data_IF_200686440630
#
_entry.id   IF_200686440630
#
_cell.length_a   1.000
_cell.length_b   1.000
_cell.length_c   1.000
_cell.angle_alpha   90.00
_cell.angle_beta   90.00
_cell.angle_gamma   90.00
#
_symmetry.space_group_name_H-M   'P 1'
#
loop_
_entity.id
_entity.type
_entity.pdbx_description
1 polymer ?
#
# COMPACT_ATOMS: atom_id res chain seq x y z
N UNK A 1 52.63 2.39 -34.28
CA UNK A 1 53.46 1.44 -33.31
C UNK A 1 52.42 0.45 -32.50
N UNK A 2 51.78 -0.46 -33.24
CA UNK A 2 50.56 -0.92 -32.36
C UNK A 2 51.16 -2.37 -31.58
N UNK A 3 50.64 -1.70 -30.46
CA UNK A 3 50.61 -2.98 -29.27
C UNK A 3 50.02 -3.88 -29.19
N UNK A 4 49.96 -5.01 -29.67
CA UNK A 4 49.32 -6.41 -29.60
C UNK A 4 49.44 -7.21 -28.30
N UNK A 5 48.68 -7.24 -27.21
CA UNK A 5 48.63 -7.42 -26.18
C UNK A 5 48.93 -9.39 -26.00
N UNK A 6 49.83 -9.61 -25.46
CA UNK A 6 50.27 -11.22 -25.67
C UNK A 6 49.69 -11.85 -24.31
N UNK A 7 48.54 -12.14 -24.72
CA UNK A 7 48.20 -13.14 -23.54
C UNK A 7 48.72 -14.43 -23.77
N UNK A 8 49.04 -14.78 -22.63
CA UNK A 8 50.20 -16.68 -21.76
C UNK A 8 48.49 -17.32 -22.09
N UNK A 9 48.84 -18.51 -22.73
CA UNK A 9 48.18 -19.70 -21.79
C UNK A 9 47.83 -19.26 -20.66
N UNK A 10 48.62 -19.51 -20.04
CA UNK A 10 47.74 -19.36 -18.40
C UNK A 10 47.25 -18.23 -18.07
N UNK A 11 46.99 -16.73 -18.77
CA UNK A 11 46.63 -15.76 -18.04
C UNK A 11 44.91 -16.10 -19.17
N UNK A 12 44.90 -16.57 -19.82
CA UNK A 12 44.10 -17.35 -20.41
C UNK A 12 42.89 -18.35 -19.41
N UNK A 13 43.59 -19.30 -18.69
CA UNK A 13 42.86 -19.96 -18.22
C UNK A 13 42.54 -19.42 -16.70
N UNK A 14 43.81 -18.45 -15.89
CA UNK A 14 43.47 -18.01 -15.10
C UNK A 14 42.20 -16.96 -14.80
N UNK A 15 42.38 -15.93 -16.17
CA UNK A 15 41.15 -15.47 -16.35
C UNK A 15 40.14 -16.18 -16.40
N UNK A 16 39.80 -16.92 -17.42
CA UNK A 16 38.53 -17.96 -17.60
C UNK A 16 38.21 -18.48 -16.32
N UNK A 17 39.06 -19.26 -15.50
CA UNK A 17 38.66 -20.32 -13.83
C UNK A 17 38.39 -19.11 -13.41
N UNK A 18 38.52 -17.69 -12.91
CA UNK A 18 38.13 -16.78 -12.15
C UNK A 18 36.58 -15.88 -12.31
N UNK A 19 36.92 -15.94 -13.77
CA UNK A 19 35.43 -15.83 -14.28
C UNK A 19 34.24 -16.88 -14.19
N UNK A 20 34.75 -17.76 -14.68
CA UNK A 20 33.68 -19.11 -14.45
C UNK A 20 33.46 -19.15 -12.86
N UNK A 21 34.57 -18.77 -11.83
CA UNK A 21 34.33 -19.12 -10.31
C UNK A 21 33.42 -17.61 -10.08
N UNK A 22 33.41 -16.16 -10.56
CA UNK A 22 32.46 -15.27 -9.97
C UNK A 22 30.96 -15.40 -10.83
N UNK A 23 30.96 -16.13 -11.67
CA UNK A 23 29.66 -16.62 -12.11
C UNK A 23 29.19 -17.96 -11.34
N UNK A 24 29.75 -19.01 -11.64
CA UNK A 24 29.02 -19.80 -10.65
C UNK A 24 28.89 -19.27 -9.18
N UNK A 25 29.26 -18.35 -8.47
CA UNK A 25 28.91 -17.73 -7.18
C UNK A 25 27.63 -16.83 -7.18
N UNK A 26 27.75 -16.13 -8.39
CA UNK A 26 26.50 -15.54 -8.65
C UNK A 26 25.11 -16.22 -8.79
N UNK A 27 25.06 -17.73 -9.32
CA UNK A 27 23.99 -18.63 -9.35
C UNK A 27 23.59 -19.60 -8.01
N UNK A 28 24.94 -19.36 -7.05
CA UNK A 28 24.48 -20.48 -6.17
C UNK A 28 23.67 -19.50 -4.68
N UNK A 29 24.59 -18.09 -4.83
CA UNK A 29 23.94 -16.93 -3.72
C UNK A 29 22.09 -16.39 -4.01
N UNK A 30 21.49 -16.87 -5.34
CA UNK A 30 20.01 -16.54 -5.57
C UNK A 30 19.22 -17.62 -4.69
N UNK A 31 19.49 -17.51 -3.21
CA UNK A 31 18.77 -18.54 -2.37
C UNK A 31 17.28 -17.79 -2.45
N UNK A 32 16.59 -18.85 -3.31
CA UNK A 32 14.82 -18.56 -3.36
C UNK A 32 14.86 -18.09 -1.87
N UNK A 33 13.84 -16.54 -1.79
CA UNK A 33 12.98 -16.73 -0.18
C UNK A 33 12.50 -17.33 -0.23
N UNK A 34 12.71 -17.89 0.53
CA UNK A 34 12.38 -19.46 1.40
C UNK A 34 11.41 -18.39 2.29
N UNK A 35 9.79 -18.22 1.67
CA UNK A 35 8.81 -17.64 2.80
C UNK A 35 9.20 -18.81 3.80
N UNK A 36 9.33 -18.30 4.66
CA UNK A 36 9.39 -19.07 5.96
C UNK A 36 8.29 -18.53 6.93
N UNK A 37 7.01 -19.47 7.01
CA UNK A 37 5.90 -18.94 7.95
C UNK A 37 6.60 -18.80 9.12
N UNK A 38 5.77 -17.93 9.66
CA UNK A 38 6.24 -17.74 11.40
C UNK A 38 6.38 -19.14 12.35
N UNK A 39 8.01 -19.10 12.42
CA UNK A 39 7.91 -20.87 13.35
C UNK A 39 7.71 -20.52 14.42
N UNK A 40 6.85 -21.30 15.39
CA UNK A 40 7.00 -21.66 16.38
C UNK A 40 8.05 -22.81 17.47
N UNK A 41 8.85 -22.88 17.97
CA UNK A 41 9.41 -23.28 18.33
C UNK A 41 9.22 -25.08 19.06
N UNK A 42 9.32 -26.04 18.96
CA UNK A 42 8.47 -27.48 19.42
C UNK A 42 7.23 -27.44 18.84
N UNK A 43 6.58 -26.60 17.69
CA UNK A 43 5.50 -26.87 17.23
C UNK A 43 5.42 -27.56 16.16
N UNK A 44 4.77 -28.74 15.60
CA UNK A 44 4.53 -29.08 14.18
C UNK A 44 2.95 -28.13 13.53
N UNK A 45 3.18 -28.43 12.34
CA UNK A 45 1.97 -28.50 11.32
C UNK A 45 0.54 -29.23 12.00
N UNK A 46 -0.35 -29.15 12.31
CA UNK A 46 -1.82 -29.94 12.15
C UNK A 46 -2.69 -29.64 10.88
N UNK A 47 -2.52 -28.71 9.83
CA UNK A 47 -3.32 -28.66 9.03
C UNK A 47 -4.32 -27.72 9.36
N UNK A 48 -5.07 -27.32 8.09
CA UNK A 48 -6.27 -26.04 8.07
C UNK A 48 -7.96 -27.20 8.79
N UNK A 49 -8.03 -28.60 8.82
CA UNK A 49 -8.66 -29.33 9.26
C UNK A 49 -8.85 -29.39 10.65
N UNK A 50 -8.17 -29.72 11.01
CA UNK A 50 -8.14 -29.22 13.04
C UNK A 50 -8.04 -28.18 13.65
N UNK A 51 -8.11 -26.94 12.62
CA UNK A 51 -8.85 -25.39 12.88
C UNK A 51 -10.22 -25.45 12.97
N UNK A 52 -10.91 -26.38 12.31
CA UNK A 52 -11.80 -26.07 11.82
C UNK A 52 -12.96 -26.71 12.64
N UNK A 53 -12.18 -27.49 13.87
CA UNK A 53 -12.93 -28.59 14.95
C UNK A 53 -13.76 -27.52 15.73
N UNK A 54 -12.74 -26.34 16.06
CA UNK A 54 -13.01 -25.32 16.99
C UNK A 54 -13.16 -23.63 16.20
N UNK A 55 -12.98 -23.61 14.91
CA UNK A 55 -13.16 -22.20 14.74
C UNK A 55 -13.81 -22.38 13.50
N UNK A 56 -15.33 -23.09 13.48
CA UNK A 56 -16.04 -23.31 12.28
C UNK A 56 -16.41 -21.98 11.57
N UNK A 57 -16.57 -20.67 12.51
CA UNK A 57 -17.09 -19.34 11.84
C UNK A 57 -15.91 -18.70 10.76
N UNK A 58 -14.30 -18.75 11.26
CA UNK A 58 -13.36 -17.99 10.83
C UNK A 58 -12.94 -19.24 9.31
N UNK A 59 -13.33 -20.84 9.25
CA UNK A 59 -12.75 -21.32 8.47
C UNK A 59 -13.89 -21.61 7.46
N UNK A 60 -15.22 -21.12 7.49
CA UNK A 60 -15.67 -21.16 6.41
C UNK A 60 -16.19 -20.12 5.38
N UNK A 61 -15.76 -19.23 6.21
CA UNK A 61 -15.70 -17.43 5.47
C UNK A 61 -14.23 -17.49 4.56
N UNK A 62 -13.35 -18.12 5.65
CA UNK A 62 -11.78 -18.44 4.51
C UNK A 62 -11.62 -18.62 3.47
N UNK A 63 -12.54 -19.53 2.55
CA UNK A 63 -13.28 -19.65 1.52
C UNK A 63 -13.29 -18.72 -0.04
N UNK A 64 -13.61 -17.72 0.88
CA UNK A 64 -13.48 -16.57 0.14
C UNK A 64 -12.04 -15.40 0.13
N UNK A 65 -11.61 -15.62 1.56
CA UNK A 65 -10.56 -14.83 1.35
C UNK A 65 -9.84 -14.58 0.64
N UNK A 66 -8.92 -13.70 0.38
CA UNK A 66 -7.93 -13.84 -1.04
C UNK A 66 -6.00 -14.65 -0.78
N UNK A 67 -6.05 -14.68 0.73
CA UNK A 67 -5.28 -15.30 1.31
C UNK A 67 -5.39 -16.98 1.24
N UNK A 68 -6.41 -17.44 0.97
CA UNK A 68 -6.37 -18.84 1.14
C UNK A 68 -6.03 -19.47 0.22
N UNK A 69 -5.11 -18.89 -1.10
CA UNK A 69 -5.00 -19.76 -2.08
C UNK A 69 -2.98 -19.31 -1.96
N UNK A 70 -2.88 -19.18 -1.05
CA UNK A 70 -1.76 -18.92 -0.53
C UNK A 70 -1.01 -20.48 -0.10
N UNK A 71 -0.17 -21.43 -1.75
CA UNK A 71 0.02 -22.26 -1.21
C UNK A 71 1.38 -22.08 -0.92
N UNK A 72 2.72 -21.64 -0.02
CA UNK A 72 3.81 -22.12 0.34
C UNK A 72 4.30 -23.27 -1.12
N UNK A 73 5.69 -22.79 -1.82
CA UNK A 73 6.20 -23.89 -2.87
C UNK A 73 6.44 -24.95 -2.57
N UNK A 74 6.29 -25.66 -1.26
CA UNK A 74 6.69 -27.30 -0.91
C UNK A 74 5.22 -27.62 -1.09
N UNK A 75 4.82 -28.28 -1.96
CA UNK A 75 3.64 -29.83 -2.15
C UNK A 75 3.38 -30.11 -0.26
N UNK A 76 4.09 -30.75 0.61
CA UNK A 76 4.04 -30.97 1.93
C UNK A 76 3.42 -29.59 2.99
N UNK A 77 3.79 -28.63 2.13
CA UNK A 77 3.01 -27.39 3.28
C UNK A 77 1.54 -26.92 2.47
N UNK A 78 1.07 -27.67 1.22
CA UNK A 78 0.11 -27.72 0.96
C UNK A 78 -1.82 -27.27 1.96
N UNK A 79 -1.32 -27.93 2.59
CA UNK A 79 -2.27 -28.38 4.11
C UNK A 79 -2.76 -27.08 5.18
N UNK A 80 -1.42 -26.03 4.82
CA UNK A 80 -1.11 -25.43 6.17
C UNK A 80 -1.29 -23.91 6.11
N UNK A 81 -2.78 -23.62 4.97
CA UNK A 81 -3.76 -22.28 4.88
C UNK A 81 -3.75 -21.01 5.61
N UNK A 82 -4.05 -21.97 6.71
CA UNK A 82 -4.11 -21.15 8.16
C UNK A 82 -2.44 -20.95 9.05
N UNK A 83 -1.93 -21.92 9.01
CA UNK A 83 -0.48 -22.40 9.55
C UNK A 83 0.24 -21.08 9.06
N UNK A 84 0.31 -20.46 7.40
CA UNK A 84 1.49 -19.87 6.57
C UNK A 84 1.30 -18.73 7.37
N UNK A 85 0.39 -18.22 8.13
CA UNK A 85 0.03 -16.47 8.65
C UNK A 85 0.44 -16.93 10.61
N UNK A 86 -0.45 -17.84 10.83
CA UNK A 86 -0.21 -18.29 12.23
C UNK A 86 0.62 -19.10 12.76
N UNK A 87 1.73 -19.32 12.18
CA UNK A 87 3.10 -20.55 11.92
C UNK A 87 2.62 -21.98 12.41
N UNK A 88 3.06 -22.74 12.76
CA UNK A 88 2.97 -23.99 13.39
C UNK A 88 1.66 -24.20 14.88
N UNK A 89 0.84 -24.88 14.31
CA UNK A 89 -0.76 -25.08 15.74
C UNK A 89 -0.59 -26.02 16.16
N UNK A 90 0.05 -27.11 16.54
CA UNK A 90 0.15 -27.90 17.19
C UNK A 90 0.44 -27.90 19.05
N UNK A 91 0.94 -26.74 19.45
CA UNK A 91 1.14 -26.04 20.70
C UNK A 91 -0.64 -25.38 21.28
N UNK A 92 -1.00 -25.28 20.04
CA UNK A 92 -1.94 -24.29 20.11
C UNK A 92 -3.21 -25.59 20.92
N UNK A 93 -3.30 -26.44 19.55
CA UNK A 93 -4.21 -27.55 19.61
C UNK A 93 -3.97 -28.57 20.70
N UNK A 94 -2.97 -28.83 21.25
CA UNK A 94 -2.77 -29.58 22.67
C UNK A 94 -3.03 -29.06 23.85
N UNK A 95 -2.74 -27.64 23.94
CA UNK A 95 -3.47 -26.92 24.83
C UNK A 95 -4.65 -26.44 24.75
N UNK A 96 -5.73 -27.12 24.24
CA UNK A 96 -7.04 -26.75 24.24
C UNK A 96 -7.25 -25.31 24.00
N UNK A 97 -6.33 -23.99 23.43
CA UNK A 97 -6.32 -23.28 22.40
C UNK A 97 -5.76 -21.87 23.24
N UNK A 98 -4.42 -22.67 23.84
CA UNK A 98 -4.67 -21.09 25.43
C UNK A 98 -3.86 -19.97 24.56
N UNK A 99 -3.63 -19.05 25.08
CA UNK A 99 -2.84 -17.57 24.74
C UNK A 99 -1.12 -18.03 24.51
N UNK A 100 -0.64 -17.00 23.15
CA UNK A 100 0.86 -17.19 23.19
C UNK A 100 0.95 -18.60 22.81
N UNK A 101 0.35 -19.44 22.29
CA UNK A 101 1.10 -20.68 21.67
C UNK A 101 0.61 -20.93 20.18
N UNK A 102 -0.27 -19.59 19.39
CA UNK A 102 0.16 -19.47 18.11
C UNK A 102 0.33 -17.64 17.74
N UNK A 103 0.71 -18.02 16.80
CA UNK A 103 1.10 -16.61 15.82
C UNK A 103 -0.44 -15.42 15.94
N UNK A 104 -0.63 -14.39 16.42
CA UNK A 104 -1.80 -13.85 16.10
C UNK A 104 -0.99 -12.58 15.48
N UNK A 105 -1.59 -12.52 14.05
CA UNK A 105 -1.11 -11.78 12.81
C UNK A 105 -1.62 -10.09 12.93
N UNK A 106 -2.58 -10.20 14.01
CA UNK A 106 -3.09 -8.58 14.41
C UNK A 106 -1.68 -8.11 15.59
N UNK A 107 -1.20 -8.59 16.29
CA UNK A 107 0.08 -7.93 16.38
C UNK A 107 1.11 -8.28 16.11
N UNK A 108 1.31 -8.80 15.22
CA UNK A 108 3.07 -9.31 14.49
C UNK A 108 2.65 -8.69 13.01
N UNK A 109 3.07 -7.08 12.65
CA UNK A 109 3.03 -7.25 11.56
C UNK A 109 4.20 -7.73 10.05
N UNK A 110 5.10 -8.79 11.38
CA UNK A 110 6.45 -9.47 10.62
C UNK A 110 5.36 -10.09 9.89
N UNK A 111 4.51 -10.96 10.66
CA UNK A 111 3.77 -11.88 9.48
C UNK A 111 3.39 -11.63 7.98
N UNK A 112 2.86 -10.24 8.20
CA UNK A 112 2.65 -9.87 7.06
C UNK A 112 3.91 -9.71 5.96
N UNK A 113 5.01 -8.61 6.38
CA UNK A 113 5.97 -8.24 5.88
C UNK A 113 6.92 -9.67 5.54
N UNK A 114 7.00 -10.93 5.59
CA UNK A 114 7.45 -11.66 5.45
C UNK A 114 7.48 -11.57 3.92
N UNK A 115 5.51 -11.44 3.37
CA UNK A 115 5.34 -11.73 1.83
C UNK A 115 5.63 -10.17 1.06
N UNK A 116 4.62 -9.01 2.08
CA UNK A 116 4.73 -7.62 1.60
C UNK A 116 5.77 -7.04 1.89
N UNK A 117 6.45 -6.93 1.34
CA UNK A 117 8.11 -6.53 1.84
C UNK A 117 7.70 -5.01 1.18
N UNK A 118 7.11 -4.72 0.09
CA UNK A 118 6.98 -3.41 -0.01
C UNK A 118 5.92 -2.37 0.88
N UNK A 119 5.39 -3.43 1.09
CA UNK A 119 4.56 -2.57 2.56
C UNK A 119 5.49 -2.14 3.50
N UNK A 120 6.51 -2.84 3.84
CA UNK A 120 7.34 -2.99 4.49
C UNK A 120 7.79 -1.69 4.77
N UNK A 121 8.58 -1.68 3.70
CA UNK A 121 9.54 -0.28 2.84
C UNK A 121 8.46 0.90 2.99
N UNK A 122 7.10 0.90 2.58
CA UNK A 122 6.46 2.40 2.72
C UNK A 122 6.36 2.49 4.57
N UNK A 123 5.86 1.28 5.10
CA UNK A 123 5.91 1.48 6.69
C UNK A 123 6.99 2.67 7.28
N UNK A 124 8.15 2.13 6.71
CA UNK A 124 9.66 2.93 6.94
C UNK A 124 9.91 4.59 6.48
N UNK A 125 8.93 4.69 5.67
CA UNK A 125 9.10 6.28 5.01
C UNK A 125 8.69 7.17 6.14
N UNK A 126 8.98 8.23 6.09
CA UNK A 126 8.63 9.22 7.29
C UNK A 126 7.55 9.70 7.81
N UNK A 127 6.29 9.29 6.63
CA UNK A 127 4.96 9.94 7.35
C UNK A 127 4.25 8.51 6.64
N UNK A 128 4.06 7.54 7.82
CA UNK A 128 3.27 6.82 7.32
C UNK A 128 2.02 6.64 8.51
N UNK A 129 1.57 5.70 8.84
CA UNK A 129 0.55 5.32 9.64
C UNK A 129 1.29 4.50 10.44
N UNK A 130 1.15 4.35 11.97
CA UNK A 130 2.05 3.75 13.00
C UNK A 130 2.30 2.58 13.04
N UNK A 131 2.07 1.68 12.05
CA UNK A 131 2.22 0.21 12.24
C UNK A 131 3.69 -0.48 12.67
N UNK A 132 4.75 -0.02 12.37
CA UNK A 132 6.10 -0.07 12.99
C UNK A 132 5.86 0.07 14.79
N UNK A 133 5.28 0.99 14.88
CA UNK A 133 5.11 1.62 16.53
C UNK A 133 4.01 0.68 17.49
N UNK A 134 3.20 0.15 16.49
CA UNK A 134 2.58 -1.07 17.07
C UNK A 134 0.68 -0.36 17.54
N UNK A 135 0.67 0.88 16.92
CA UNK A 135 -0.24 1.58 17.23
C UNK A 135 -1.50 1.43 16.12
N UNK A 136 -1.22 0.97 15.13
CA UNK A 136 -2.27 0.36 14.34
C UNK A 136 -1.75 -1.03 14.30
N UNK A 137 -2.79 -2.28 13.74
CA UNK A 137 -2.54 -3.23 12.72
C UNK A 137 -2.94 -3.03 11.41
N UNK A 138 -1.98 -4.34 10.67
CA UNK A 138 -2.50 -4.12 9.47
C UNK A 138 -3.99 -4.56 9.33
N UNK A 139 -4.69 -5.32 10.18
CA UNK A 139 -5.68 -6.10 10.63
C UNK A 139 -6.97 -5.31 10.58
N UNK A 140 -6.96 -3.76 11.54
CA UNK A 140 -7.61 -2.88 11.58
C UNK A 140 -7.89 -2.40 10.67
N UNK A 141 -6.91 -2.33 9.42
CA UNK A 141 -7.57 -1.71 8.26
C UNK A 141 -8.21 -2.92 7.22
N UNK A 142 -7.46 -3.96 7.26
CA UNK A 142 -7.45 -5.39 6.01
C UNK A 142 -8.42 -6.62 7.10
N UNK A 143 -9.11 -7.19 6.21
CA UNK A 143 -9.79 -8.17 6.56
C UNK A 143 -8.83 -9.48 5.69
N UNK A 144 -8.48 -10.69 6.41
CA UNK A 144 -7.74 -11.61 6.16
C UNK A 144 -7.99 -12.84 6.33
N UNK A 145 -9.34 -12.83 6.86
CA UNK A 145 -10.32 -13.64 7.23
C UNK A 145 -11.59 -14.04 6.48
N UNK A 146 -11.88 -13.01 5.42
CA UNK A 146 -13.01 -12.64 4.43
C UNK A 146 -12.87 -11.55 4.08
N UNK A 147 -13.24 -12.10 2.45
CA UNK A 147 -13.61 -10.78 1.50
C UNK A 147 -13.37 -10.93 -0.05
N UNK A 148 -13.56 -10.79 -1.06
CA UNK A 148 -13.35 -10.75 -2.10
C UNK A 148 -11.93 -10.58 -2.58
N UNK A 149 -11.67 -11.33 -3.58
CA UNK A 149 -10.29 -11.68 -4.37
C UNK A 149 -10.43 -10.89 -5.67
N UNK A 150 -9.73 -9.19 -5.15
CA UNK A 150 -9.98 -8.03 -6.15
C UNK A 150 -8.38 -8.55 -6.73
N UNK A 151 -8.59 -8.62 -7.99
CA UNK A 151 -6.61 -8.36 -8.81
C UNK A 151 -6.19 -7.34 -8.19
N UNK A 152 -4.74 -7.65 -8.27
CA UNK A 152 -4.33 -6.34 -7.87
C UNK A 152 -4.22 -5.19 -6.33
N UNK A 153 -5.01 -6.27 -5.39
CA UNK A 153 -5.55 -5.67 -4.17
C UNK A 153 -5.80 -6.61 -3.36
N UNK A 154 -4.85 -7.31 -2.81
CA UNK A 154 -4.56 -8.49 -1.68
C UNK A 154 -6.12 -8.50 -0.66
N UNK A 155 -6.42 -7.40 -0.62
CA UNK A 155 -7.19 -7.41 0.93
C UNK A 155 -8.04 -6.26 1.00
N UNK A 156 -8.86 -5.89 -0.81
CA UNK A 156 -9.66 -4.59 -0.30
C UNK A 156 -10.66 -4.47 0.13
N UNK A 157 -11.46 -3.30 0.45
CA UNK A 157 -12.41 -3.38 1.42
C UNK A 157 -13.89 -3.17 0.62
N UNK A 158 -14.76 -3.33 0.46
CA UNK A 158 -16.13 -2.61 0.01
C UNK A 158 -16.26 -1.80 0.07
N UNK A 159 -16.05 -1.17 1.11
CA UNK A 159 -16.26 0.69 1.43
C UNK A 159 -14.62 1.35 1.93
N UNK A 160 -13.38 1.40 0.91
CA UNK A 160 -12.70 2.00 1.72
C UNK A 160 -12.47 3.40 2.25
N UNK A 161 -13.20 4.24 2.17
CA UNK A 161 -13.91 5.41 2.97
C UNK A 161 -13.97 4.93 4.24
N UNK A 162 -15.01 3.83 4.46
CA UNK A 162 -15.85 3.67 5.70
C UNK A 162 -14.55 3.30 6.73
N UNK A 163 -13.48 2.00 6.26
CA UNK A 163 -12.16 1.67 7.11
C UNK A 163 -11.90 2.83 7.32
N UNK A 164 -11.27 3.70 6.37
CA UNK A 164 -10.76 5.69 6.69
C UNK A 164 -11.47 5.79 8.09
N UNK A 165 -12.74 6.63 8.43
CA UNK A 165 -13.31 7.27 8.78
C UNK A 165 -14.03 6.50 9.90
N UNK A 166 -13.27 5.32 10.81
CA UNK A 166 -13.42 4.30 11.90
C UNK A 166 -13.03 5.24 12.90
N UNK A 167 -11.42 5.83 12.13
CA UNK A 167 -10.80 6.61 13.21
C UNK A 167 -10.84 8.66 12.67
N UNK A 168 -10.60 8.73 11.61
CA UNK A 168 -10.59 10.17 11.23
C UNK A 168 -11.90 10.27 10.96
N UNK A 169 -12.72 10.83 12.16
CA UNK A 169 -14.41 10.77 12.31
C UNK A 169 -14.13 12.27 11.14
N UNK A 170 -13.22 13.32 11.97
CA UNK A 170 -13.23 14.99 11.63
C UNK A 170 -13.61 14.50 9.59
N UNK A 171 -12.82 13.28 9.26
CA UNK A 171 -13.22 13.90 7.24
C UNK A 171 -14.15 13.08 7.73
N UNK A 172 -15.23 12.30 8.33
CA UNK A 172 -16.41 12.00 7.54
C UNK A 172 -17.35 12.46 6.65
N UNK A 173 -17.22 13.88 7.18
CA UNK A 173 -18.66 14.65 7.25
C UNK A 173 -19.70 14.02 7.44
N UNK A 174 -21.20 14.45 7.33
CA UNK A 174 -21.56 15.38 6.49
C UNK A 174 -20.80 16.56 6.19
N UNK A 175 -20.73 17.38 5.29
CA UNK A 175 -20.05 18.28 4.95
C UNK A 175 -21.07 19.21 4.07
N UNK A 176 -21.63 20.30 4.70
CA UNK A 176 -22.47 20.93 3.46
C UNK A 176 -21.91 21.57 2.17
N UNK A 177 -21.20 21.46 2.02
CA UNK A 177 -20.14 21.66 0.78
C UNK A 177 -18.75 20.22 0.56
N UNK A 178 -19.27 19.25 0.16
CA UNK A 178 -18.19 17.94 0.09
C UNK A 178 -17.47 18.57 -1.47
N UNK A 179 -15.87 18.02 -1.17
CA UNK A 179 -15.28 17.86 -1.78
C UNK A 179 -15.63 16.86 -3.17
N UNK A 180 -15.44 17.17 -4.53
CA UNK A 180 -15.99 15.88 -5.23
C UNK A 180 -15.38 14.41 -5.42
N UNK A 181 -13.81 14.63 -5.19
CA UNK A 181 -12.96 14.19 -4.84
C UNK A 181 -13.19 12.69 -3.83
N UNK A 182 -13.66 13.34 -2.80
CA UNK A 182 -13.96 12.38 -1.73
C UNK A 182 -15.10 11.69 -2.33
N UNK A 183 -15.66 11.05 -3.46
CA UNK A 183 -16.20 10.10 -3.86
C UNK A 183 -15.14 9.25 -4.93
N UNK A 184 -14.40 9.88 -5.11
CA UNK A 184 -12.90 8.54 -5.47
C UNK A 184 -12.49 7.88 -4.33
N UNK A 185 -12.32 8.45 -3.14
CA UNK A 185 -12.21 8.10 -2.02
C UNK A 185 -10.74 8.83 -1.67
N UNK A 186 -10.28 7.93 -0.11
CA UNK A 186 -8.95 8.48 0.62
C UNK A 186 -7.80 8.83 -0.60
N UNK A 187 -7.74 7.40 -1.15
CA UNK A 187 -6.75 6.82 -1.78
C UNK A 187 -6.60 7.91 -3.05
N UNK A 188 -7.35 8.26 -3.43
CA UNK A 188 -6.74 9.64 -4.49
C UNK A 188 -5.85 10.31 -3.60
N UNK A 189 -5.66 10.83 -3.11
CA UNK A 189 -4.80 11.64 -2.23
C UNK A 189 -3.57 10.89 -1.25
N UNK A 190 -3.87 9.98 -0.64
CA UNK A 190 -3.14 9.59 0.55
C UNK A 190 -2.64 8.42 0.29
N UNK A 191 -1.26 7.99 0.57
CA UNK A 191 -1.33 6.49 0.61
C UNK A 191 -0.90 5.84 2.10
N UNK A 192 -1.90 5.25 2.34
CA UNK A 192 -1.60 5.02 4.46
C UNK A 192 -0.79 4.14 4.77
N UNK A 193 -0.09 3.29 3.77
CA UNK A 193 1.41 2.54 4.45
C UNK A 193 2.29 3.56 4.01
N UNK A 194 1.92 4.93 3.57
CA UNK A 194 3.47 5.48 3.80
C UNK A 194 3.69 6.70 2.58
N UNK A 195 4.23 7.92 2.88
CA UNK A 195 4.79 8.62 2.08
C UNK A 195 5.98 9.50 2.52
N UNK A 196 6.79 10.22 1.69
CA UNK A 196 7.53 10.92 2.22
C UNK A 196 6.75 12.55 2.13
N UNK A 197 5.72 12.45 1.77
CA UNK A 197 5.14 14.12 2.15
C UNK A 197 4.23 13.91 3.36
N UNK A 198 3.74 15.05 3.93
CA UNK A 198 3.75 15.29 5.20
C UNK A 198 1.68 14.56 4.65
N UNK A 199 1.26 14.32 5.47
CA UNK A 199 0.11 13.99 5.95
C UNK A 199 -0.59 12.33 4.86
N UNK A 200 0.69 12.00 4.91
CA UNK A 200 0.98 10.81 4.06
C UNK A 200 0.25 11.45 2.29
N UNK A 201 0.39 12.32 1.71
CA UNK A 201 -0.14 12.76 0.45
C UNK A 201 0.91 11.92 -0.63
N UNK A 202 0.22 11.80 -1.27
CA UNK A 202 0.58 10.88 -2.86
C UNK A 202 1.59 11.70 -3.88
N UNK A 203 1.29 13.28 -3.77
CA UNK A 203 1.99 14.19 -4.63
C UNK A 203 2.66 15.35 -3.42
N UNK A 204 3.15 16.26 -3.73
CA UNK A 204 3.20 17.08 -3.15
C UNK A 204 2.89 18.80 -3.10
N UNK A 205 2.73 19.45 -2.18
CA UNK A 205 1.99 20.39 -2.55
C UNK A 205 0.83 20.82 -3.61
N UNK A 206 0.72 21.93 -4.42
CA UNK A 206 -0.57 22.04 -5.41
C UNK A 206 -0.32 20.80 -6.61
N UNK A 207 0.66 20.47 -6.46
CA UNK A 207 0.73 19.19 -7.74
C UNK A 207 0.08 18.56 -7.24
N UNK A 208 -0.15 18.11 -5.99
CA UNK A 208 -1.14 17.05 -6.05
C UNK A 208 -3.18 17.40 -6.45
N UNK A 209 -3.24 18.58 -6.36
CA UNK A 209 -4.73 19.12 -6.64
C UNK A 209 -4.37 19.46 -8.54
N UNK A 210 -3.44 19.50 -8.82
CA UNK A 210 -3.63 20.13 -10.37
C UNK A 210 -3.19 18.10 -11.05
N UNK A 211 -3.33 17.23 -9.95
CA UNK A 211 -3.57 15.82 -10.54
C UNK A 211 -5.05 16.30 -11.74
N UNK A 212 -5.81 16.78 -10.65
CA UNK A 212 -7.79 16.60 -11.26
C UNK A 212 -7.95 17.92 -11.78
N UNK A 213 -7.21 19.06 -11.26
CA UNK A 213 -7.23 20.47 -11.77
C UNK A 213 -6.19 21.50 -12.76
N UNK A 214 -5.72 20.81 -13.37
CA UNK A 214 -4.91 21.09 -14.90
C UNK A 214 -5.91 21.60 -15.92
N UNK A 215 -5.79 22.71 -16.18
CA UNK A 215 -6.45 22.81 -17.62
C UNK A 215 -5.24 22.97 -18.81
N UNK A 216 -5.48 22.25 -19.67
CA UNK A 216 -4.46 22.81 -21.17
C UNK A 216 -4.27 24.22 -21.41
N UNK A 217 -3.23 24.65 -21.11
CA UNK A 217 -3.53 26.25 -22.08
C UNK A 217 -4.48 26.10 -23.10
N UNK A 218 -4.99 27.65 -23.11
CA UNK A 218 -5.49 27.89 -24.30
C UNK A 218 -4.47 27.73 -25.39
N UNK A 219 -4.88 27.50 -26.53
CA UNK A 219 -3.47 27.32 -28.03
C UNK A 219 -3.01 28.71 -28.38
N UNK A 220 -1.55 28.76 -27.89
CA UNK A 220 -0.97 29.90 -27.89
C UNK A 220 -0.73 30.51 -26.59
N UNK A 221 -0.56 30.14 -26.06
CA UNK A 221 0.01 30.12 -24.23
C UNK A 221 1.26 29.62 -24.41
N UNK A 222 2.61 30.11 -24.00
CA UNK A 222 3.49 28.90 -24.15
C UNK A 222 3.78 28.61 -22.96
N UNK A 223 3.82 27.14 -22.27
CA UNK A 223 4.27 26.79 -21.08
C UNK A 223 3.61 26.77 -20.19
N UNK A 224 2.66 27.71 -20.31
CA UNK A 224 1.86 27.97 -18.33
C UNK A 224 1.73 27.10 -18.01
N UNK A 225 1.08 26.72 -16.54
CA UNK A 225 0.48 25.90 -15.73
C UNK A 225 -1.11 26.30 -15.95
N UNK A 226 -1.92 26.07 -16.59
CA UNK A 226 -3.12 26.86 -15.98
C UNK A 226 -3.98 26.20 -14.87
N UNK A 227 -3.57 26.66 -13.64
CA UNK A 227 -4.32 26.36 -12.51
C UNK A 227 -5.81 27.22 -12.27
N UNK A 228 -6.26 27.50 -14.15
CA UNK A 228 -7.70 28.11 -13.78
C UNK A 228 -8.71 27.23 -13.88
N UNK A 229 -8.24 25.76 -14.11
CA UNK A 229 -9.56 24.83 -14.42
C UNK A 229 -10.17 24.85 -13.11
N UNK A 230 -10.13 25.42 -12.10
CA UNK A 230 -10.78 25.48 -10.91
C UNK A 230 -12.35 25.96 -10.62
N UNK A 231 -12.83 26.56 -11.78
CA UNK A 231 -14.15 27.13 -12.23
C UNK A 231 -13.97 26.98 -13.56
N UNK A 232 -14.96 26.30 -14.24
CA UNK A 232 -15.83 26.65 -15.85
C UNK A 232 -16.91 26.59 -15.18
N UNK A 233 -17.08 28.39 -15.06
CA UNK A 233 -18.49 28.21 -14.54
C UNK A 233 -19.23 28.48 -16.37
N UNK A 234 -20.53 28.17 -16.24
CA UNK A 234 -21.52 27.87 -17.18
C UNK A 234 -22.36 29.29 -16.81
N UNK A 235 -21.93 30.31 -18.09
CA UNK A 235 -22.76 31.40 -17.98
C UNK A 235 -23.34 31.35 -19.33
N UNK A 236 -24.49 31.44 -19.25
CA UNK A 236 -25.41 31.41 -20.73
C UNK A 236 -25.49 30.32 -21.57
N UNK A 237 -24.88 29.18 -21.13
CA UNK A 237 -24.34 27.78 -21.34
C UNK A 237 -23.42 27.72 -22.32
N UNK A 238 -22.37 28.74 -21.68
CA UNK A 238 -21.00 28.55 -22.15
C UNK A 238 -19.78 28.63 -20.60
N UNK A 239 -19.00 27.25 -21.12
CA UNK A 239 -17.95 27.09 -20.40
C UNK A 239 -16.84 28.48 -20.34
N UNK A 240 -17.11 29.77 -19.13
CA UNK A 240 -16.07 30.57 -18.64
C UNK A 240 -15.04 29.83 -17.45
N UNK A 241 -13.85 30.28 -17.88
CA UNK A 241 -13.26 30.23 -16.99
C UNK A 241 -13.04 31.01 -15.88
N UNK A 242 -12.44 30.53 -14.34
CA UNK A 242 -13.03 31.01 -13.41
C UNK A 242 -12.29 32.39 -13.60
N UNK A 243 -13.38 33.21 -12.84
CA UNK A 243 -13.30 34.62 -12.40
C UNK A 243 -11.89 35.08 -11.72
N UNK A 244 -11.56 33.51 -10.71
CA UNK A 244 -10.16 33.83 -10.04
C UNK A 244 -8.89 33.26 -10.68
N UNK A 245 -8.02 33.98 -11.13
CA UNK A 245 -6.53 33.35 -11.49
C UNK A 245 -6.03 33.17 -10.45
N UNK A 246 -5.58 31.78 -10.84
CA UNK A 246 -4.89 30.69 -9.33
C UNK A 246 -3.48 30.82 -10.26
N UNK A 247 -3.23 31.04 -11.22
CA UNK A 247 -1.95 31.19 -11.89
C UNK A 247 -0.92 32.00 -11.07
N UNK A 248 -1.51 32.87 -10.51
CA UNK A 248 -0.47 33.93 -9.62
C UNK A 248 -0.47 33.79 -8.12
N UNK A 249 -1.69 33.04 -8.00
CA UNK A 249 -1.61 32.26 -6.38
C UNK A 249 -1.36 30.91 -6.21
N UNK A 250 -0.73 30.12 -6.75
CA UNK A 250 0.25 29.30 -6.92
C UNK A 250 1.36 29.31 -6.27
N UNK A 251 1.97 30.29 -6.90
CA UNK A 251 2.95 31.56 -6.64
C UNK A 251 3.57 31.69 -5.10
N UNK A 252 2.24 31.73 -4.79
CA UNK A 252 2.30 31.95 -2.87
C UNK A 252 1.97 31.44 -1.74
N UNK A 253 1.91 30.19 -2.05
CA UNK A 253 1.48 28.53 -1.81
C UNK A 253 1.31 27.09 -2.12
N UNK A 254 0.90 26.67 -1.76
CA UNK A 254 0.25 25.40 -1.93
C UNK A 254 -1.49 26.11 -1.67
N UNK A 255 -2.26 25.22 -2.67
CA UNK A 255 -3.96 25.66 -2.05
C UNK A 255 -4.56 25.71 -1.23
N UNK A 256 -4.18 24.64 -0.12
CA UNK A 256 -4.62 24.86 1.13
C UNK A 256 -3.73 25.33 1.99
N UNK A 257 -2.42 25.82 1.55
CA UNK A 257 -1.78 26.90 2.71
C UNK A 257 -1.71 27.92 2.09
N UNK A 258 -2.39 28.64 1.39
CA UNK A 258 -2.99 30.26 0.74
C UNK A 258 -4.19 30.65 1.53
N UNK A 259 -4.69 30.32 2.66
CA UNK A 259 -5.63 29.77 3.06
C UNK A 259 -7.04 30.28 1.73
N UNK A 260 -6.72 29.52 0.62
CA UNK A 260 -7.66 29.29 -0.43
C UNK A 260 -8.78 28.43 0.11
N UNK A 261 -7.98 27.26 0.38
CA UNK A 261 -8.58 25.46 0.46
C UNK A 261 -8.57 24.73 1.69
N UNK A 262 -8.46 25.50 2.98
CA UNK A 262 -8.17 24.93 4.05
C UNK A 262 -8.56 23.95 4.29
N UNK A 263 -10.24 23.15 3.93
CA UNK A 263 -10.58 22.20 4.23
C UNK A 263 -10.59 21.38 2.76
N UNK A 264 -9.90 20.73 2.30
CA UNK A 264 -10.18 19.69 1.33
C UNK A 264 -10.83 19.15 1.12
N UNK A 265 -11.27 18.00 1.85
CA UNK A 265 -12.27 17.22 2.43
C UNK A 265 -13.96 17.75 2.47
N UNK A 266 -13.86 18.61 2.41
CA UNK A 266 -15.32 19.21 2.67
C UNK A 266 -15.59 20.64 3.84
N UNK A 267 -16.32 21.73 3.32
CA UNK A 267 -16.72 22.87 4.81
C UNK A 267 -18.39 22.75 5.20
N UNK A 268 -18.48 22.86 6.36
CA UNK A 268 -19.84 23.40 6.63
C UNK A 268 -20.57 24.99 6.29
N UNK A 269 -19.18 25.82 6.06
CA UNK A 269 -19.26 26.94 5.90
C UNK A 269 -18.72 27.73 4.41
N UNK A 270 -18.03 27.23 3.68
CA UNK A 270 -17.31 27.60 2.28
C UNK A 270 -17.93 26.52 1.25
N UNK A 271 -18.75 27.32 0.57
CA UNK A 271 -19.04 26.24 -0.77
C UNK A 271 -18.08 26.37 -2.02
N UNK A 272 -16.92 26.95 -1.79
CA UNK A 272 -15.56 26.48 -2.89
C UNK A 272 -14.86 25.15 -2.91
N UNK A 273 -15.15 24.55 -2.06
CA UNK A 273 -15.07 22.78 -2.14
C UNK A 273 -16.29 22.01 -2.68
N UNK A 274 -17.19 22.58 -3.24
CA UNK A 274 -18.29 22.21 -3.82
C UNK A 274 -18.29 21.21 -5.46
N UNK A 275 -17.06 21.22 -5.93
CA UNK A 275 -16.78 21.43 -7.73
C UNK A 275 -15.41 20.87 -7.84
#
# INVERSE_FOLDING_TARGET
MTIHPRWTKNTLIFGGAALWGLLLISCVMAHRAVLAPPFIAGAEFVGTKECAQCHEDKTDNFASATHNRIVLSNASLGSTGCESCHGQGSLHVKSGGARGTIVNPRRSPETCFQCHLDKRGQFSLPNSHPVLAGQVSCADCHDVHSGNAVRDTGTAYINTNATCTKCHVAQKGPFVFEHAAMKEGCTSCHNPHGTINQRMLVARDANLCLRCHLQQPAAGSSGQINANAIRSAVVNGVKVASVENHNTRLMQGTCWSASCHEAPHGSNVNNHFRR
#
